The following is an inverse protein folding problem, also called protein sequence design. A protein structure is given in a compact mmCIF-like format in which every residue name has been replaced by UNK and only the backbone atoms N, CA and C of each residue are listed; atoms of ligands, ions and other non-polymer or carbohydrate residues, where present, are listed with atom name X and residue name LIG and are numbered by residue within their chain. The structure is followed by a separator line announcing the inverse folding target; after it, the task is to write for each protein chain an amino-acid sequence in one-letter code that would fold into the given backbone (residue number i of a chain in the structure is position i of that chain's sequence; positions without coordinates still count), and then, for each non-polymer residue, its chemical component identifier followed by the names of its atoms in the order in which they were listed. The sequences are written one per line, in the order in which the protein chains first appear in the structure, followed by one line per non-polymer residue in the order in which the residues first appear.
data_IF_922174180273
#
_entry.id   IF_922174180273
#
_cell.length_a   1.000
_cell.length_b   1.000
_cell.length_c   1.000
_cell.angle_alpha   90.00
_cell.angle_beta   90.00
_cell.angle_gamma   90.00
#
_symmetry.space_group_name_H-M   'P 1'
#
loop_
_entity.id
_entity.type
_entity.pdbx_description
1 polymer ?
#
# COMPACT_ATOMS: atom_id res chain seq x y z
N UNK A 1 -13.38 -16.38 -12.33
CA UNK A 1 -12.26 -15.44 -12.99
C UNK A 1 -11.33 -15.27 -11.45
N UNK A 2 -10.33 -15.73 -11.46
CA UNK A 2 -9.52 -15.75 -9.82
C UNK A 2 -9.26 -14.02 -10.49
N UNK A 3 -9.13 -13.35 -9.12
CA UNK A 3 -8.30 -11.98 -8.85
C UNK A 3 -6.86 -11.74 -9.03
N UNK A 4 -6.64 -11.51 -9.83
CA UNK A 4 -4.91 -10.93 -9.77
C UNK A 4 -4.40 -10.41 -9.00
N UNK A 5 -5.20 -10.01 -7.66
CA UNK A 5 -4.29 -9.09 -6.43
C UNK A 5 -4.59 -10.04 -5.33
N UNK A 6 -5.40 -11.32 -5.30
CA UNK A 6 -5.74 -12.15 -4.04
C UNK A 6 -4.17 -12.18 -3.42
N UNK A 7 -3.76 -12.08 -2.17
CA UNK A 7 -3.01 -12.64 -1.57
C UNK A 7 -1.96 -13.50 -1.83
N UNK A 8 -2.90 -15.12 -2.24
CA UNK A 8 -2.24 -16.38 -2.23
C UNK A 8 -1.55 -16.13 -3.97
N UNK A 9 -2.07 -15.55 -4.82
CA UNK A 9 -1.53 -15.09 -6.60
C UNK A 9 -0.28 -14.41 -5.84
N UNK A 10 -0.25 -13.30 -5.62
CA UNK A 10 0.87 -12.20 -5.06
C UNK A 10 2.40 -13.45 -4.77
N UNK A 11 1.39 -14.07 -3.63
CA UNK A 11 2.69 -14.83 -2.98
C UNK A 11 3.46 -15.85 -3.52
N UNK A 12 2.39 -16.48 -4.72
CA UNK A 12 3.06 -17.28 -5.87
C UNK A 12 3.64 -16.65 -6.77
N UNK A 13 3.39 -15.66 -7.14
CA UNK A 13 4.37 -14.86 -8.24
C UNK A 13 5.50 -14.53 -7.46
N UNK A 14 5.58 -13.78 -6.66
CA UNK A 14 7.08 -13.13 -5.78
C UNK A 14 7.81 -14.66 -5.67
N UNK A 15 7.35 -15.71 -4.78
CA UNK A 15 8.60 -16.74 -4.69
C UNK A 15 8.86 -17.39 -5.88
N UNK A 16 8.21 -17.12 -7.24
CA UNK A 16 8.98 -18.03 -8.26
C UNK A 16 10.11 -16.85 -8.79
N UNK A 17 10.69 -15.73 -8.33
CA UNK A 17 11.69 -14.98 -8.54
C UNK A 17 12.39 -14.78 -7.79
N UNK A 18 11.96 -14.80 -6.22
CA UNK A 18 12.69 -14.49 -5.03
C UNK A 18 12.31 -15.55 -3.79
N UNK A 19 13.18 -15.59 -3.51
CA UNK A 19 13.07 -16.67 -2.22
C UNK A 19 12.64 -15.56 -0.93
N UNK A 20 11.29 -16.67 -0.52
CA UNK A 20 10.91 -15.71 0.87
C UNK A 20 11.53 -16.21 2.28
N UNK A 21 11.49 -15.11 3.16
CA UNK A 21 11.90 -15.86 4.73
C UNK A 21 10.66 -15.53 5.64
N UNK A 22 10.95 -15.80 6.21
CA UNK A 22 9.74 -15.45 7.63
C UNK A 22 10.71 -14.18 8.26
N UNK A 23 9.11 -13.27 8.48
CA UNK A 23 9.24 -12.11 8.69
C UNK A 23 9.22 -11.12 7.69
N UNK A 24 9.39 -11.61 5.92
CA UNK A 24 9.41 -10.82 4.77
C UNK A 24 7.69 -9.88 5.03
N UNK A 25 7.83 -8.55 4.70
CA UNK A 25 6.62 -8.23 4.43
C UNK A 25 6.38 -7.83 2.78
N UNK A 26 5.26 -8.06 1.65
CA UNK A 26 4.73 -7.66 0.79
C UNK A 26 4.06 -6.65 0.73
N UNK A 27 4.03 -5.43 0.38
CA UNK A 27 3.08 -4.24 -0.17
C UNK A 27 1.76 -4.58 -1.15
N UNK A 28 0.99 -5.45 -1.07
CA UNK A 28 0.13 -5.79 -2.14
C UNK A 28 -0.84 -5.06 -3.14
N UNK A 29 -0.15 -3.95 -2.65
CA UNK A 29 -0.66 -2.65 -4.08
C UNK A 29 -1.82 -2.07 -3.27
N UNK A 30 -2.30 -0.57 -3.94
CA UNK A 30 -2.99 0.15 -3.37
C UNK A 30 -4.00 0.38 -4.80
N UNK A 31 -5.25 1.26 -3.99
CA UNK A 31 -6.57 1.03 -4.77
C UNK A 31 -6.06 2.59 -5.55
N UNK A 32 -7.39 2.67 -6.63
CA UNK A 32 -7.23 4.23 -7.04
C UNK A 32 -7.74 5.15 -5.72
N UNK A 33 -6.85 6.44 -6.32
CA UNK A 33 -7.38 8.00 -6.20
C UNK A 33 -5.79 8.13 -5.03
N UNK A 34 -4.81 7.78 -5.51
CA UNK A 34 -3.45 8.65 -5.44
C UNK A 34 -3.33 9.85 -5.93
N UNK A 35 -2.68 10.54 -4.84
CA UNK A 35 -3.23 11.96 -5.36
C UNK A 35 -1.99 12.58 -6.54
N UNK A 36 -1.37 11.75 -7.33
CA UNK A 36 -0.49 12.00 -8.74
C UNK A 36 -1.44 11.87 -9.16
N UNK A 37 -2.02 10.47 -9.57
CA UNK A 37 -3.75 10.55 -10.77
C UNK A 37 -4.54 11.31 -10.54
N UNK A 38 -4.58 12.56 -9.76
CA UNK A 38 -5.91 13.35 -9.84
C UNK A 38 -5.85 14.89 -10.71
N UNK A 39 -6.67 14.97 -11.10
CA UNK A 39 -6.23 16.58 -11.85
C UNK A 39 -6.96 17.71 -11.10
N UNK A 40 -6.28 18.91 -10.63
CA UNK A 40 -5.45 18.86 -10.25
C UNK A 40 -4.69 17.94 -9.59
N UNK A 41 -2.87 17.50 -9.44
CA UNK A 41 -2.08 16.85 -8.78
C UNK A 41 -2.59 17.16 -7.36
N UNK A 42 -3.11 16.40 -6.17
CA UNK A 42 -2.69 16.36 -5.34
C UNK A 42 -1.83 15.86 -4.26
N UNK A 43 -0.57 16.26 -3.81
CA UNK A 43 0.63 15.92 -3.15
C UNK A 43 0.83 16.44 -1.26
N UNK A 44 0.92 15.32 -0.60
CA UNK A 44 1.27 15.57 0.46
C UNK A 44 2.11 16.73 0.65
N UNK A 45 2.13 17.53 2.17
CA UNK A 45 3.04 19.06 2.10
C UNK A 45 2.67 18.77 3.88
N UNK A 46 4.16 19.29 4.19
CA UNK A 46 4.33 19.70 6.15
C UNK A 46 3.26 19.82 6.75
N UNK A 47 2.68 19.29 7.58
CA UNK A 47 2.11 19.77 8.37
C UNK A 47 0.36 18.78 7.90
N UNK A 48 0.30 18.10 6.91
CA UNK A 48 -0.54 17.06 6.86
C UNK A 48 -0.69 15.66 7.84
N UNK A 49 -1.74 15.16 7.42
CA UNK A 49 -1.89 13.73 8.36
C UNK A 49 -2.65 12.76 7.13
N UNK A 50 -1.54 11.87 7.14
CA UNK A 50 -2.12 10.79 5.80
C UNK A 50 -2.89 9.42 7.45
N UNK A 51 -3.69 9.08 6.68
CA UNK A 51 -4.75 7.87 7.57
C UNK A 51 -5.16 7.06 6.72
N UNK A 52 -4.45 5.66 6.93
CA UNK A 52 -4.80 4.69 6.43
C UNK A 52 -5.57 3.49 7.11
N UNK A 53 -6.74 3.07 7.13
CA UNK A 53 -7.25 2.17 7.58
C UNK A 53 -7.55 0.67 6.64
N UNK A 54 -7.60 -0.16 7.34
CA UNK A 54 -7.80 -1.35 6.76
C UNK A 54 -8.99 -2.03 7.87
N UNK A 55 -10.32 -2.67 7.23
CA UNK A 55 -11.23 -3.50 8.25
C UNK A 55 -10.62 -4.36 8.90
N UNK A 56 -11.09 -4.44 10.32
CA UNK A 56 -10.60 -5.60 11.32
C UNK A 56 -9.17 -5.87 11.48
N UNK A 57 -8.16 -4.96 11.10
CA UNK A 57 -6.56 -4.59 11.28
C UNK A 57 -6.35 -3.46 11.83
N UNK A 58 -7.14 -2.19 11.30
CA UNK A 58 -6.93 -1.02 12.15
C UNK A 58 -6.75 0.29 11.58
N UNK A 59 -5.66 1.52 12.17
CA UNK A 59 -5.92 1.95 11.12
C UNK A 59 -4.29 2.49 11.61
N UNK A 60 -3.75 3.28 11.16
CA UNK A 60 -2.67 3.68 10.63
C UNK A 60 -2.52 5.09 10.86
N UNK A 61 -1.88 6.40 11.21
CA UNK A 61 -1.85 7.57 11.32
C UNK A 61 -0.47 8.03 11.17
N UNK A 62 0.03 8.62 9.89
CA UNK A 62 1.11 9.44 10.07
C UNK A 62 0.80 11.19 10.10
N UNK A 63 1.52 11.72 10.86
CA UNK A 63 2.00 13.36 10.45
C UNK A 63 3.12 13.26 9.47
N UNK A 64 3.11 14.27 8.58
CA UNK A 64 4.11 14.94 6.85
C UNK A 64 4.81 16.14 8.00
N UNK A 65 6.27 15.26 8.51
CA UNK A 65 7.00 16.43 8.73
C UNK A 65 7.72 17.17 7.02
N UNK A 66 8.51 18.16 7.73
CA UNK A 66 9.22 18.49 7.01
C UNK A 66 10.60 17.94 6.39
N UNK A 67 11.31 17.80 5.68
CA UNK A 67 12.20 16.74 5.19
C UNK A 67 13.64 17.59 4.81
#
# INVERSE_FOLDING_TARGET
MRDANAVNTVISYVSNTVELAPGDVIASGTPSGVGFSRDPHILMKPGDVCEIEVERVGTLVNEIAEG
#
